data_IF_865009830998
#
_entry.id   IF_865009830998
#
_cell.length_a   1.000
_cell.length_b   1.000
_cell.length_c   1.000
_cell.angle_alpha   90.00
_cell.angle_beta   90.00
_cell.angle_gamma   90.00
#
_symmetry.space_group_name_H-M   'P 1'
#
loop_
_entity.id
_entity.type
_entity.pdbx_description
1 polymer ?
#
# COMPACT_ATOMS: atom_id res chain seq x y z
N UNK A 1 -48.37 80.89 4.29
CA UNK A 1 -47.33 80.58 5.02
C UNK A 1 -47.60 79.20 5.42
N UNK A 2 -46.91 78.29 4.93
CA UNK A 2 -46.92 76.78 4.63
C UNK A 2 -45.80 76.18 5.25
N UNK A 3 -46.00 75.10 6.46
CA UNK A 3 -45.08 74.52 7.77
C UNK A 3 -44.79 73.39 7.13
N UNK A 4 -43.49 73.22 7.30
CA UNK A 4 -42.24 72.20 6.96
C UNK A 4 -42.10 71.56 7.82
N UNK A 5 -43.04 70.35 7.71
CA UNK A 5 -42.25 69.28 8.79
C UNK A 5 -41.34 68.15 8.07
N UNK A 6 -40.17 68.27 8.44
CA UNK A 6 -38.69 67.33 8.10
C UNK A 6 -39.05 66.01 9.30
N UNK A 7 -39.03 64.99 8.31
CA UNK A 7 -39.45 63.98 9.28
C UNK A 7 -37.72 63.10 8.68
N UNK A 8 -37.26 62.66 9.62
CA UNK A 8 -35.81 62.50 9.63
C UNK A 8 -36.28 60.59 9.01
N UNK A 9 -35.43 59.88 7.94
CA UNK A 9 -35.96 58.56 7.73
C UNK A 9 -34.23 58.25 8.18
N UNK A 10 -33.73 57.60 9.93
CA UNK A 10 -33.22 56.85 9.61
C UNK A 10 -33.37 55.54 8.97
N UNK A 11 -31.89 55.51 8.02
CA UNK A 11 -31.85 54.25 7.00
C UNK A 11 -31.01 53.41 8.04
N UNK A 12 -32.01 52.36 8.47
CA UNK A 12 -31.30 50.98 9.55
C UNK A 12 -30.72 50.52 8.12
N UNK A 13 -29.87 49.61 7.55
CA UNK A 13 -29.12 49.31 6.66
C UNK A 13 -28.63 47.92 7.46
N UNK A 14 -29.65 46.57 7.30
CA UNK A 14 -29.70 45.48 7.83
C UNK A 14 -28.07 45.37 7.14
N UNK A 15 -27.43 44.60 7.84
CA UNK A 15 -26.34 43.92 7.56
C UNK A 15 -26.41 42.74 7.25
N UNK A 16 -26.43 42.42 5.69
CA UNK A 16 -26.32 41.48 5.04
C UNK A 16 -25.10 41.65 4.09
N UNK A 17 -24.02 41.79 4.40
CA UNK A 17 -22.74 41.24 3.27
C UNK A 17 -21.33 40.56 4.76
N UNK A 18 -21.83 39.58 5.39
CA UNK A 18 -20.67 38.91 6.16
C UNK A 18 -21.32 37.29 6.29
N UNK A 19 -21.32 36.31 5.42
CA UNK A 19 -21.99 34.96 5.78
C UNK A 19 -21.51 34.41 4.55
N UNK A 20 -20.88 34.20 3.36
CA UNK A 20 -20.20 33.60 2.16
C UNK A 20 -19.17 33.14 1.62
N UNK A 21 -17.97 33.62 3.03
CA UNK A 21 -17.20 33.75 2.32
C UNK A 21 -15.88 32.42 3.42
N UNK A 22 -16.46 31.82 4.24
CA UNK A 22 -15.49 30.43 4.98
C UNK A 22 -16.49 29.35 4.46
N UNK A 23 -16.64 29.12 3.70
CA UNK A 23 -16.83 27.37 3.68
C UNK A 23 -15.47 27.22 2.16
N UNK A 24 -14.16 27.52 2.51
CA UNK A 24 -13.34 27.07 1.85
C UNK A 24 -13.26 25.62 3.04
N UNK A 25 -13.82 24.99 2.36
CA UNK A 25 -13.77 23.09 2.63
C UNK A 25 -12.33 22.95 2.90
N UNK A 26 -12.35 22.19 4.14
CA UNK A 26 -11.08 21.61 4.74
C UNK A 26 -11.28 19.91 3.37
N UNK A 27 -11.16 20.42 2.08
CA UNK A 27 -10.71 19.04 1.26
C UNK A 27 -9.52 18.07 2.44
N UNK A 28 -10.12 17.33 3.32
CA UNK A 28 -9.58 16.18 3.47
C UNK A 28 -9.02 15.49 2.53
N UNK A 29 -7.61 16.20 1.92
CA UNK A 29 -7.00 15.08 1.21
C UNK A 29 -7.05 13.64 1.81
N UNK A 30 -7.92 12.89 1.61
CA UNK A 30 -7.68 11.23 1.72
C UNK A 30 -6.66 10.96 0.84
N UNK A 31 -6.47 11.05 0.00
CA UNK A 31 -5.73 10.31 -1.15
C UNK A 31 -4.52 11.38 -1.28
N UNK A 32 -3.30 10.72 -1.20
CA UNK A 32 -1.93 11.31 -1.62
C UNK A 32 -2.00 11.76 -2.97
N UNK A 33 -1.04 13.16 -3.34
CA UNK A 33 -1.50 13.46 -5.06
C UNK A 33 -0.31 12.28 -5.83
N UNK A 34 -0.90 12.26 -7.10
CA UNK A 34 -0.44 11.81 -7.94
C UNK A 34 1.03 11.52 -7.97
N UNK A 35 2.00 10.05 -7.79
CA UNK A 35 3.35 9.89 -8.35
C UNK A 35 3.58 9.26 -9.18
N UNK A 36 4.37 9.28 -10.19
CA UNK A 36 4.90 8.61 -11.41
C UNK A 36 5.78 7.76 -11.48
N UNK A 37 6.47 7.91 -9.99
CA UNK A 37 7.61 6.55 -9.69
C UNK A 37 6.84 5.55 -9.18
N UNK A 38 5.94 6.29 -8.24
CA UNK A 38 4.82 5.03 -7.44
C UNK A 38 4.06 4.07 -8.33
N UNK A 39 3.83 4.33 -9.55
CA UNK A 39 3.40 3.92 -11.02
C UNK A 39 4.54 2.59 -11.70
N UNK A 40 5.71 3.42 -11.46
CA UNK A 40 6.56 2.72 -12.28
C UNK A 40 6.97 1.33 -11.27
N UNK A 41 7.43 2.22 -10.11
CA UNK A 41 7.80 0.95 -9.18
C UNK A 41 6.76 -0.11 -8.77
N UNK A 42 5.46 0.25 -8.99
CA UNK A 42 4.90 -0.53 -8.67
C UNK A 42 4.51 -1.86 -10.03
N UNK A 43 4.67 -1.65 -11.49
CA UNK A 43 5.04 -2.18 -12.10
C UNK A 43 6.11 -3.01 -11.92
N UNK A 44 7.40 -2.37 -11.72
CA UNK A 44 8.35 -3.14 -11.68
C UNK A 44 8.10 -4.50 -10.57
N UNK A 45 7.50 -4.10 -9.30
CA UNK A 45 7.33 -4.87 -8.41
C UNK A 45 6.50 -6.08 -8.58
N UNK A 46 5.58 -5.63 -9.43
CA UNK A 46 4.52 -6.85 -10.30
C UNK A 46 5.81 -7.73 -11.07
N UNK A 47 6.58 -7.41 -12.05
CA UNK A 47 7.37 -8.20 -12.98
C UNK A 47 8.45 -9.00 -12.20
N UNK A 48 9.00 -8.84 -11.07
CA UNK A 48 9.64 -9.25 -10.05
C UNK A 48 9.07 -10.25 -9.69
N UNK A 49 7.42 -10.21 -8.82
CA UNK A 49 6.90 -11.03 -8.47
C UNK A 49 6.09 -11.96 -9.08
N UNK A 50 6.06 -11.64 -10.51
CA UNK A 50 5.71 -12.79 -11.58
C UNK A 50 6.99 -13.55 -11.97
N UNK A 51 7.76 -13.17 -12.12
CA UNK A 51 9.17 -14.30 -12.42
C UNK A 51 9.58 -15.17 -11.22
N UNK A 52 9.23 -14.98 -9.97
CA UNK A 52 9.74 -15.69 -8.85
C UNK A 52 8.47 -16.43 -9.14
N UNK A 53 7.39 -16.38 -9.64
CA UNK A 53 6.01 -17.10 -9.75
C UNK A 53 6.42 -17.83 -10.34
N UNK A 54 6.50 -17.72 -11.60
CA UNK A 54 7.20 -18.61 -13.02
C UNK A 54 7.77 -19.39 -12.27
N UNK A 55 8.99 -18.98 -12.02
CA UNK A 55 9.90 -19.86 -11.73
C UNK A 55 9.81 -20.71 -10.61
N UNK A 56 9.27 -20.55 -9.25
CA UNK A 56 8.38 -21.64 -8.13
C UNK A 56 7.24 -22.36 -9.21
N UNK A 57 6.47 -21.85 -9.83
CA UNK A 57 4.76 -22.77 -10.46
C UNK A 57 6.31 -23.90 -11.96
N UNK A 58 7.20 -23.40 -11.87
CA UNK A 58 8.14 -24.12 -12.84
C UNK A 58 9.03 -25.50 -12.23
N UNK A 59 9.06 -25.36 -11.38
CA UNK A 59 9.98 -26.02 -10.35
C UNK A 59 9.13 -26.72 -9.49
N UNK A 60 7.69 -26.67 -9.75
CA UNK A 60 6.79 -27.46 -8.38
C UNK A 60 6.46 -28.58 -9.34
N UNK A 61 5.85 -29.39 -7.65
CA UNK A 61 5.02 -30.94 -8.10
C UNK A 61 3.92 -29.95 -8.18
N UNK A 62 3.10 -31.21 -8.81
CA UNK A 62 2.02 -30.71 -9.45
C UNK A 62 1.12 -31.12 -8.07
N UNK A 63 1.15 -32.50 -7.57
CA UNK A 63 0.66 -32.93 -6.44
C UNK A 63 1.24 -33.11 -5.41
N UNK A 64 0.64 -33.75 -4.24
CA UNK A 64 1.67 -33.92 -3.02
C UNK A 64 1.96 -35.37 -3.12
N UNK A 65 1.60 -36.43 -3.73
CA UNK A 65 2.69 -38.00 -4.17
C UNK A 65 3.92 -37.25 -4.87
N UNK A 66 3.87 -36.36 -6.21
CA UNK A 66 5.36 -35.98 -6.39
C UNK A 66 5.73 -35.07 -5.63
N UNK A 67 5.77 -34.06 -4.76
CA UNK A 67 6.15 -33.84 -3.49
C UNK A 67 6.69 -34.82 -2.78
N UNK A 68 6.46 -35.73 -2.06
CA UNK A 68 6.72 -36.41 -1.06
C UNK A 68 7.69 -37.56 -1.62
N UNK A 69 7.54 -38.06 -3.12
CA UNK A 69 8.44 -38.60 -3.46
C UNK A 69 9.84 -37.61 -3.64
N UNK A 70 10.27 -36.45 -3.56
CA UNK A 70 11.56 -35.88 -3.96
C UNK A 70 12.45 -36.50 -2.25
N UNK A 71 13.65 -37.05 -2.71
CA UNK A 71 14.58 -38.13 -2.31
C UNK A 71 15.56 -36.61 -1.25
N UNK A 72 15.81 -35.72 -1.93
CA UNK A 72 16.69 -34.39 -1.04
C UNK A 72 15.96 -33.02 -1.16
N UNK A 73 15.01 -32.39 -0.57
CA UNK A 73 14.08 -31.58 -0.59
C UNK A 73 14.81 -30.26 -0.60
N UNK A 74 15.65 -30.42 -0.13
CA UNK A 74 16.36 -29.43 0.60
C UNK A 74 17.41 -28.49 -0.77
N UNK A 75 17.84 -29.61 -1.71
CA UNK A 75 18.42 -29.30 -2.90
C UNK A 75 17.92 -28.94 -4.20
N UNK A 76 16.48 -29.20 -4.04
CA UNK A 76 15.45 -29.20 -4.95
C UNK A 76 15.31 -27.49 -5.73
N UNK A 77 14.89 -27.14 -6.73
CA UNK A 77 14.92 -26.07 -7.33
C UNK A 77 13.44 -25.27 -6.79
N UNK A 78 12.68 -26.26 -6.05
CA UNK A 78 11.31 -25.50 -5.61
C UNK A 78 11.27 -25.22 -3.99
N UNK A 79 12.29 -25.73 -3.43
CA UNK A 79 12.97 -25.15 -2.21
C UNK A 79 13.18 -23.69 -1.75
N UNK A 80 12.48 -23.31 -0.38
CA UNK A 80 12.11 -22.00 0.31
C UNK A 80 13.65 -21.52 -0.06
N UNK A 81 14.64 -21.81 0.47
CA UNK A 81 16.18 -21.42 0.42
C UNK A 81 16.52 -20.94 -1.00
N UNK A 82 16.05 -21.09 -2.14
CA UNK A 82 16.33 -20.47 -3.01
C UNK A 82 15.21 -19.26 -3.58
N UNK A 83 13.90 -19.46 -3.12
CA UNK A 83 13.30 -17.96 -2.95
C UNK A 83 13.31 -16.80 -1.97
N UNK A 84 14.18 -17.46 -1.39
CA UNK A 84 14.34 -16.78 0.00
C UNK A 84 14.77 -15.37 0.04
N UNK A 85 15.62 -15.17 -0.81
CA UNK A 85 16.25 -13.90 -0.85
C UNK A 85 15.79 -12.89 -2.06
N UNK A 86 14.77 -13.54 -2.97
CA UNK A 86 13.48 -13.27 -3.83
C UNK A 86 12.64 -12.36 -2.76
N UNK A 87 11.68 -12.87 -2.03
CA UNK A 87 11.11 -12.56 -1.00
C UNK A 87 11.28 -11.54 -0.28
N UNK A 88 12.44 -11.45 0.35
CA UNK A 88 13.22 -9.87 0.99
C UNK A 88 13.41 -9.18 0.14
N UNK A 89 13.72 -9.38 -0.96
CA UNK A 89 13.98 -8.50 -2.47
C UNK A 89 12.91 -7.68 -2.12
N UNK A 90 11.54 -8.47 -2.91
CA UNK A 90 10.25 -8.15 -2.40
C UNK A 90 9.85 -6.75 -1.57
N UNK A 91 9.72 -7.27 -0.53
CA UNK A 91 9.61 -7.00 0.74
C UNK A 91 10.22 -5.40 1.28
N UNK A 92 11.66 -5.45 0.45
CA UNK A 92 12.45 -4.39 0.80
C UNK A 92 11.80 -3.03 -0.72
N UNK A 93 11.38 -3.73 -2.10
CA UNK A 93 10.80 -3.31 -2.56
C UNK A 93 9.43 -2.24 -2.47
N UNK A 94 8.56 -3.19 -1.81
CA UNK A 94 7.26 -2.83 -0.98
C UNK A 94 7.48 -1.61 0.09
N UNK A 95 8.58 -1.62 1.24
CA UNK A 95 9.03 -0.97 1.99
C UNK A 95 9.06 0.37 1.66
N UNK A 96 10.28 0.29 0.12
CA UNK A 96 10.94 1.81 -0.54
C UNK A 96 9.15 2.57 -0.77
N UNK A 97 8.34 1.66 -1.75
CA UNK A 97 7.03 2.33 -2.32
C UNK A 97 6.20 2.84 -0.83
N UNK A 98 6.56 2.20 0.19
CA UNK A 98 5.63 3.07 1.53
C UNK A 98 6.21 4.19 1.91
N UNK A 99 7.12 4.07 2.08
CA UNK A 99 8.29 5.33 2.44
C UNK A 99 8.28 6.89 1.66
N UNK A 100 7.96 6.16 0.54
CA UNK A 100 8.14 7.23 -1.23
C UNK A 100 6.34 7.81 -0.80
N UNK A 101 5.13 7.03 -0.44
CA UNK A 101 3.94 7.10 -0.70
C UNK A 101 3.69 8.14 0.77
N UNK A 102 4.19 7.31 2.07
CA UNK A 102 4.16 8.34 3.18
C UNK A 102 4.97 10.16 2.91
N UNK A 103 6.10 10.04 2.40
CA UNK A 103 6.95 10.89 2.21
C UNK A 103 6.27 12.36 1.67
N UNK A 104 5.37 11.76 0.12
CA UNK A 104 4.02 12.36 -0.44
C UNK A 104 2.68 12.51 0.26
N UNK A 105 2.72 12.23 1.46
CA UNK A 105 1.58 12.57 2.36
C UNK A 105 1.69 13.70 3.00
N UNK A 106 0.80 15.12 3.05
CA UNK A 106 0.82 15.95 3.70
C UNK A 106 0.95 15.82 5.28
N UNK A 107 0.02 14.84 5.57
CA UNK A 107 0.19 13.94 7.14
C UNK A 107 1.67 13.77 7.71
N UNK A 108 2.37 13.14 7.09
CA UNK A 108 4.00 13.42 7.79
C UNK A 108 4.10 13.58 8.99
N UNK A 109 3.36 14.41 9.69
CA UNK A 109 3.69 15.23 11.29
C UNK A 109 3.63 14.22 12.13
N UNK A 110 2.45 13.31 12.04
CA UNK A 110 1.91 12.36 13.17
C UNK A 110 2.10 11.05 12.86
N UNK A 111 2.58 10.88 11.56
CA UNK A 111 3.04 9.12 11.19
C UNK A 111 4.18 8.83 11.08
N UNK A 112 5.03 10.10 10.75
CA UNK A 112 6.62 10.48 10.82
C UNK A 112 7.11 10.16 12.03
N UNK A 113 6.79 10.79 13.16
CA UNK A 113 7.12 10.96 14.82
C UNK A 113 6.57 9.34 15.01
N UNK A 114 5.86 8.59 14.84
CA UNK A 114 5.17 7.06 15.41
C UNK A 114 6.69 6.06 14.55
N UNK A 115 6.43 6.26 13.15
CA UNK A 115 7.96 5.56 12.37
C UNK A 115 9.04 6.05 12.88
N UNK A 116 9.75 7.16 13.96
CA UNK A 116 10.34 7.53 13.90
C UNK A 116 10.73 6.78 15.66
N UNK A 117 9.64 6.84 16.11
CA UNK A 117 9.51 6.23 17.77
C UNK A 117 9.77 4.41 17.70
N UNK A 118 9.05 4.07 16.75
CA UNK A 118 9.47 2.84 16.50
C UNK A 118 10.69 2.01 15.85
N UNK A 119 11.40 2.91 14.55
CA UNK A 119 12.90 2.88 14.69
C UNK A 119 13.80 2.86 15.79
N UNK A 120 12.90 3.79 16.67
CA UNK A 120 13.91 3.43 17.99
C UNK A 120 13.79 1.89 18.85
N UNK A 121 12.57 1.48 18.65
CA UNK A 121 12.35 0.41 19.50
C UNK A 121 12.27 -0.77 18.64
N UNK A 122 12.49 -0.51 17.47
CA UNK A 122 12.63 -2.08 16.91
C UNK A 122 14.33 -1.80 16.38
N UNK A 123 15.11 -1.02 16.32
CA UNK A 123 16.90 -1.23 16.58
C UNK A 123 16.59 -2.05 18.32
N UNK A 124 15.89 -1.91 18.92
CA UNK A 124 16.31 -2.22 20.71
C UNK A 124 15.52 -4.14 20.69
N UNK A 125 14.58 -4.03 20.12
CA UNK A 125 13.63 -5.35 19.86
C UNK A 125 13.42 -6.12 18.51
N UNK A 126 14.38 -6.78 17.78
CA UNK A 126 14.11 -7.76 16.08
C UNK A 126 12.92 -8.50 16.43
N UNK A 127 12.05 -8.59 16.33
CA UNK A 127 11.00 -9.25 16.24
C UNK A 127 10.13 -9.32 14.37
N UNK A 128 9.65 -10.52 14.10
CA UNK A 128 9.02 -10.40 12.74
C UNK A 128 7.86 -10.00 12.80
N UNK A 129 6.99 -8.72 12.51
CA UNK A 129 6.38 -8.29 12.29
C UNK A 129 4.74 -9.55 11.88
N UNK A 130 3.96 -9.33 13.17
CA UNK A 130 2.15 -9.85 12.18
C UNK A 130 1.84 -8.40 11.75
N UNK A 131 1.41 -8.68 10.55
CA UNK A 131 0.83 -7.89 9.39
C UNK A 131 -0.34 -7.11 10.26
N UNK A 132 -1.33 -7.73 10.71
CA UNK A 132 -2.27 -7.40 11.81
C UNK A 132 -2.15 -6.03 12.43
N UNK A 133 -0.48 -6.03 13.14
CA UNK A 133 0.29 -5.04 13.89
C UNK A 133 0.38 -3.74 13.19
N UNK A 134 1.05 -3.77 11.15
CA UNK A 134 1.50 -2.99 10.47
C UNK A 134 0.27 -2.48 9.84
N UNK A 135 -0.77 -2.88 10.05
CA UNK A 135 -2.29 -2.39 9.26
C UNK A 135 -2.58 -1.31 10.66
N UNK A 136 -2.51 -1.80 11.78
CA UNK A 136 -3.02 -0.87 12.94
C UNK A 136 -2.20 0.01 12.74
N UNK A 137 -1.12 0.23 12.78
CA UNK A 137 -0.19 1.56 12.75
C UNK A 137 -0.13 2.33 11.79
N UNK A 138 -0.56 1.61 10.49
CA UNK A 138 -0.83 2.91 9.33
C UNK A 138 -2.49 3.03 9.00
N UNK A 139 -3.15 2.67 10.27
CA UNK A 139 -4.68 3.16 10.08
C UNK A 139 -4.82 4.77 9.68
N UNK A 140 -4.00 5.56 10.23
CA UNK A 140 -4.32 6.90 9.99
C UNK A 140 -3.52 7.38 8.73
N UNK A 141 -2.86 6.44 7.77
CA UNK A 141 -2.05 7.17 6.56
C UNK A 141 -3.26 6.73 4.91
N UNK A 142 -2.74 7.88 4.04
CA UNK A 142 -3.07 7.98 2.82
C UNK A 142 -3.29 5.84 2.91
N UNK A 143 -4.32 6.33 2.35
CA UNK A 143 -4.67 4.80 1.24
C UNK A 143 -3.84 4.23 0.01
N UNK A 144 -3.04 5.18 -0.21
CA UNK A 144 -1.52 4.67 -1.07
C UNK A 144 -0.71 3.99 -0.19
N UNK A 145 -0.12 4.65 1.17
CA UNK A 145 0.89 4.06 1.48
C UNK A 145 0.06 2.73 2.36
N UNK A 146 -1.42 2.33 2.71
CA UNK A 146 -2.16 1.36 2.93
C UNK A 146 -1.78 0.12 1.88
N UNK A 147 -2.26 0.46 0.65
CA UNK A 147 -1.79 -0.10 -0.40
C UNK A 147 -0.63 -1.24 -0.62
N UNK A 148 0.46 -0.22 -0.13
CA UNK A 148 2.60 -0.63 -0.16
C UNK A 148 2.19 -1.35 0.86
N UNK A 149 1.75 -1.33 2.42
CA UNK A 149 1.12 -2.36 3.32
C UNK A 149 0.89 -3.46 3.28
N UNK A 150 -0.10 -3.59 2.00
CA UNK A 150 -0.79 -4.94 1.93
C UNK A 150 -0.10 -5.53 0.66
N UNK A 151 0.52 -5.22 -0.17
CA UNK A 151 2.02 -5.81 -0.75
C UNK A 151 3.21 -6.42 -0.07
N UNK A 152 3.44 -5.61 1.05
CA UNK A 152 4.37 -5.94 2.06
C UNK A 152 3.72 -7.76 2.49
N UNK A 153 2.59 -7.24 2.86
CA UNK A 153 1.95 -8.21 3.88
C UNK A 153 1.98 -9.82 3.09
N UNK A 154 1.47 -9.45 1.65
CA UNK A 154 1.32 -10.73 0.75
C UNK A 154 2.20 -11.36 1.11
N UNK A 155 3.58 -10.20 0.35
CA UNK A 155 4.90 -11.00 0.32
C UNK A 155 5.34 -11.60 1.72
N UNK A 156 5.83 -11.11 2.76
CA UNK A 156 5.68 -12.07 4.32
C UNK A 156 4.73 -13.02 4.19
N UNK A 157 3.51 -13.26 3.83
CA UNK A 157 2.90 -14.26 3.90
C UNK A 157 2.92 -15.59 2.90
N UNK A 158 3.88 -14.81 1.86
CA UNK A 158 4.11 -16.04 1.00
C UNK A 158 5.51 -16.84 1.32
N UNK A 159 6.74 -15.81 2.21
CA UNK A 159 7.49 -16.27 2.54
C UNK A 159 7.18 -17.55 3.47
N UNK A 160 6.96 -16.90 4.54
CA UNK A 160 5.74 -17.59 5.94
C UNK A 160 5.11 -19.09 5.12
N UNK A 161 4.53 -19.03 4.02
CA UNK A 161 3.74 -20.27 4.00
C UNK A 161 4.28 -21.17 2.84
N UNK A 162 5.64 -20.85 2.52
CA UNK A 162 6.48 -21.70 1.59
C UNK A 162 7.52 -22.10 2.71
N UNK A 163 7.89 -21.81 3.75
CA UNK A 163 8.75 -22.07 4.69
C UNK A 163 7.97 -22.99 5.76
N UNK A 164 7.02 -22.68 5.64
CA UNK A 164 6.39 -23.77 6.90
C UNK A 164 6.50 -25.18 6.04
N UNK A 165 6.47 -25.95 7.22
CA UNK A 165 6.70 -27.50 7.15
C UNK A 165 5.26 -28.22 6.89
N UNK A 166 4.44 -27.50 7.58
CA UNK A 166 2.88 -28.71 7.72
C UNK A 166 2.37 -27.98 6.51
N UNK A 167 2.51 -26.70 6.18
CA UNK A 167 1.77 -26.67 4.73
C UNK A 167 2.60 -27.11 3.10
N UNK A 168 3.83 -27.56 4.02
CA UNK A 168 4.50 -27.69 2.57
C UNK A 168 5.23 -29.57 2.59
N UNK A 169 4.52 -29.88 3.57
CA UNK A 169 4.31 -31.49 3.74
C UNK A 169 5.79 -32.15 3.96
N UNK A 170 6.28 -31.13 5.09
CA UNK A 170 7.96 -31.65 5.57
C UNK A 170 9.10 -31.59 4.21
N UNK A 171 8.91 -30.69 3.30
CA UNK A 171 9.49 -30.23 2.50
C UNK A 171 9.86 -29.11 1.71
N UNK A 172 9.45 -27.74 2.53
CA UNK A 172 9.57 -26.31 1.89
C UNK A 172 9.30 -26.63 0.73
N UNK A 173 8.64 -26.76 -0.02
CA UNK A 173 8.56 -26.74 -1.62
C UNK A 173 6.73 -26.98 -1.65
N UNK A 174 6.46 -25.81 -2.51
CA UNK A 174 5.06 -25.65 -2.87
C UNK A 174 4.59 -26.38 -4.05
N UNK A 175 3.39 -26.51 -4.25
CA UNK A 175 3.14 -27.05 -5.32
C UNK A 175 2.49 -26.04 -6.66
N UNK A 176 2.41 -26.55 -7.83
CA UNK A 176 1.29 -25.13 -9.04
C UNK A 176 0.53 -24.51 -8.57
N UNK A 177 -0.08 -25.19 -7.62
CA UNK A 177 -1.47 -24.74 -7.74
C UNK A 177 -1.30 -23.31 -6.48
N UNK A 178 -0.26 -23.36 -5.50
CA UNK A 178 0.09 -22.05 -4.82
C UNK A 178 0.44 -20.82 -5.83
N UNK A 179 1.37 -21.11 -6.39
CA UNK A 179 2.06 -20.32 -7.26
C UNK A 179 1.07 -19.60 -8.47
N UNK A 180 0.14 -20.25 -8.51
CA UNK A 180 -1.29 -19.89 -9.35
C UNK A 180 -1.87 -18.75 -8.67
N UNK A 181 -2.72 -19.45 -7.59
CA UNK A 181 -3.09 -18.66 -6.66
C UNK A 181 -2.16 -17.19 -5.89
N UNK A 182 -1.09 -17.01 -6.21
CA UNK A 182 -0.21 -16.08 -5.55
C UNK A 182 -0.20 -15.14 -7.05
N UNK A 183 0.19 -15.51 -7.84
CA UNK A 183 -0.46 -14.97 -9.28
C UNK A 183 -1.56 -14.26 -9.51
N UNK A 184 -2.43 -14.41 -9.49
CA UNK A 184 -3.88 -13.99 -8.96
C UNK A 184 -3.79 -12.97 -8.30
N UNK A 185 -3.89 -13.16 -6.79
CA UNK A 185 -3.10 -11.90 -6.13
C UNK A 185 -2.77 -11.18 -5.87
N UNK A 186 -1.31 -11.27 -6.55
CA UNK A 186 -0.77 -9.98 -6.64
C UNK A 186 -1.02 -9.10 -8.13
N UNK A 187 -1.30 -9.98 -9.11
CA UNK A 187 -1.99 -8.98 -10.13
C UNK A 187 -3.17 -8.52 -10.18
N UNK A 188 -4.23 -9.21 -9.07
CA UNK A 188 -5.35 -7.84 -8.41
C UNK A 188 -5.01 -7.28 -7.64
N UNK A 189 -3.95 -7.32 -6.75
CA UNK A 189 -3.64 -6.08 -5.52
C UNK A 189 -2.61 -4.59 -6.78
N UNK A 190 -2.12 -5.51 -7.43
CA UNK A 190 -0.93 -4.32 -8.35
C UNK A 190 -2.45 -3.40 -9.17
N UNK A 191 -3.53 -4.62 -9.56
CA UNK A 191 -4.14 -3.62 -10.65
C UNK A 191 -5.01 -2.71 -9.62
N UNK A 192 -5.20 -3.15 -8.45
CA UNK A 192 -5.87 -1.57 -7.79
C UNK A 192 -5.18 -0.43 -7.51
N UNK A 193 -3.94 -1.05 -7.10
CA UNK A 193 -3.13 0.54 -6.64
C UNK A 193 -3.62 1.57 -8.17
N UNK A 194 -2.97 0.53 -9.32
CA UNK A 194 -2.32 1.41 -10.57
C UNK A 194 -3.82 1.71 -10.84
N UNK A 195 -4.75 1.75 -10.57
CA UNK A 195 -6.48 2.48 -10.98
C UNK A 195 -6.30 3.56 -9.89
N UNK A 196 -5.33 3.39 -8.42
CA UNK A 196 -6.28 4.37 -7.68
C UNK A 196 -4.72 5.24 -7.81
N UNK A 197 -3.75 5.04 -8.51
CA UNK A 197 -2.91 5.93 -9.07
C UNK A 197 -3.14 6.89 -10.13
N UNK A 198 -4.08 5.93 -11.37
CA UNK A 198 -4.96 6.14 -12.40
C UNK A 198 -5.49 7.42 -12.14
N UNK A 199 -6.29 7.17 -11.60
CA UNK A 199 -7.75 8.07 -10.77
C UNK A 199 -7.76 9.44 -10.05
N UNK A 200 -6.33 9.44 -9.44
CA UNK A 200 -5.39 10.54 -9.19
C UNK A 200 -4.86 11.64 -10.10
N UNK A 201 -4.45 11.06 -11.14
CA UNK A 201 -3.36 11.64 -12.46
C UNK A 201 -4.81 12.59 -12.94
N UNK A 202 -6.18 11.58 -13.24
CA UNK A 202 -7.20 12.39 -13.70
C UNK A 202 -7.41 13.78 -13.31
N UNK A 203 -7.74 13.71 -11.75
CA UNK A 203 -8.13 14.76 -11.22
C UNK A 203 -7.03 15.65 -10.99
N UNK A 204 -5.43 15.24 -10.78
CA UNK A 204 -4.62 16.51 -10.99
C UNK A 204 -4.99 17.07 -12.07
N UNK A 205 -5.08 16.71 -13.88
CA UNK A 205 -4.95 17.36 -14.60
C UNK A 205 -6.68 18.56 -14.82
N UNK A 206 -7.29 17.71 -14.35
CA UNK A 206 -8.74 18.62 -14.11
C UNK A 206 -8.53 20.12 -13.49
N UNK A 207 -7.58 20.08 -12.25
CA UNK A 207 -6.99 20.83 -11.53
C UNK A 207 -6.33 22.06 -12.55
N UNK A 208 -5.28 21.32 -12.97
CA UNK A 208 -4.69 22.68 -13.63
C UNK A 208 -5.18 23.02 -14.96
N UNK A 209 -6.44 22.22 -15.30
CA UNK A 209 -7.15 23.11 -16.73
C UNK A 209 -8.23 24.29 -16.22
N UNK A 210 -8.65 24.57 -15.13
CA UNK A 210 -9.25 25.47 -14.74
C UNK A 210 -8.11 26.89 -14.19
#
# INVERSE_FOLDING_TARGET
MRVTIKLNKAIAIPLIAVFFTILSGCTTVLVSPYDEKLVTDTEEFYKKAAEIIEEGRSASPLKDSDRAAIDDPSMHSGHFTQFESDYNSLIIDAEAMMLRAMASDNKINSTGQTLQSRISEVVENISPSNCQELSAEFENTSLTAKNYVDLKCIVLKWKEQHSDMELTGDTQILKKANWEGRKLLVFNAVLAIQEAEGFKKRETNLEESK
#
